data_IF_604463216210
#
_entry.id   IF_604463216210
#
_cell.length_a   1.000
_cell.length_b   1.000
_cell.length_c   1.000
_cell.angle_alpha   90.00
_cell.angle_beta   90.00
_cell.angle_gamma   90.00
#
_symmetry.space_group_name_H-M   'P 1'
#
loop_
_entity.id
_entity.type
_entity.pdbx_description
1 polymer ?
#
# COMPACT_ATOMS: atom_id res chain seq x y z
N UNK A 1 10.27 -13.69 -6.55
CA UNK A 1 10.87 -12.34 -5.34
C UNK A 1 9.09 -12.45 -4.22
N UNK A 2 9.74 -11.20 -3.22
CA UNK A 2 8.41 -11.71 -2.20
C UNK A 2 7.50 -10.37 -2.36
N UNK A 3 6.46 -10.70 -2.53
CA UNK A 3 5.66 -10.00 -3.10
C UNK A 3 5.84 -8.63 -2.02
N UNK A 4 5.45 -7.39 -2.10
CA UNK A 4 5.43 -6.46 -0.87
C UNK A 4 4.68 -5.40 -1.20
N UNK A 5 3.31 -5.24 -0.48
CA UNK A 5 1.99 -4.95 -0.60
C UNK A 5 1.72 -3.70 0.19
N UNK A 6 1.22 -2.64 -0.80
CA UNK A 6 0.93 -1.51 -0.02
C UNK A 6 -0.39 -1.46 0.50
N UNK A 7 -0.86 -0.48 1.52
CA UNK A 7 -1.70 -0.13 1.82
C UNK A 7 -2.86 -0.31 1.37
N UNK A 8 -3.07 0.17 -0.46
CA UNK A 8 -3.59 0.07 -1.24
C UNK A 8 -4.01 -1.45 -2.01
N UNK A 9 -3.02 -2.51 -1.93
CA UNK A 9 -2.87 -3.66 -2.21
C UNK A 9 -1.96 -3.72 -3.52
N UNK A 10 -1.46 -2.58 -3.57
CA UNK A 10 -0.39 -2.70 -5.04
C UNK A 10 0.95 -3.46 -4.30
N UNK A 11 1.72 -3.99 -5.54
CA UNK A 11 2.66 -4.88 -5.39
C UNK A 11 3.66 -4.00 -5.41
N UNK A 12 4.25 -3.21 -4.96
CA UNK A 12 5.51 -2.40 -4.85
C UNK A 12 6.55 -3.01 -5.38
N UNK A 13 6.56 -4.23 -5.30
CA UNK A 13 7.52 -4.97 -5.63
C UNK A 13 7.73 -5.19 -7.44
N UNK A 14 6.78 -5.30 -8.27
CA UNK A 14 6.33 -4.35 -9.47
C UNK A 14 6.08 -3.14 -10.18
N UNK A 15 6.64 -2.43 -8.82
CA UNK A 15 6.32 -0.65 -9.10
C UNK A 15 7.84 0.07 -10.06
N UNK A 16 7.44 0.43 -11.17
CA UNK A 16 9.09 0.56 -11.63
C UNK A 16 9.75 1.82 -10.91
N UNK A 17 8.78 2.45 -10.34
CA UNK A 17 9.70 3.54 -9.09
C UNK A 17 10.40 3.21 -8.26
N UNK A 18 10.02 2.01 -7.66
CA UNK A 18 10.21 1.29 -6.22
C UNK A 18 11.58 0.31 -6.92
N UNK A 19 11.49 -0.42 -7.87
CA UNK A 19 12.46 -1.07 -8.52
C UNK A 19 13.41 -0.36 -9.05
N UNK A 20 13.50 0.88 -9.63
CA UNK A 20 14.61 2.18 -10.13
C UNK A 20 15.10 2.48 -9.08
N UNK A 21 14.63 2.83 -7.95
CA UNK A 21 14.77 2.99 -6.63
C UNK A 21 15.60 2.23 -5.84
N UNK A 22 15.48 1.05 -6.01
CA UNK A 22 16.57 -0.01 -5.40
C UNK A 22 17.22 -0.92 -6.11
N UNK A 23 17.74 0.04 -7.13
CA UNK A 23 18.75 -0.29 -8.29
C UNK A 23 20.06 0.83 -8.50
N UNK A 24 19.55 2.31 -7.84
CA UNK A 24 19.89 3.61 -8.17
C UNK A 24 19.86 3.60 -9.16
N UNK A 25 19.12 3.20 -10.09
CA UNK A 25 19.27 4.04 -11.62
C UNK A 25 18.44 5.49 -11.49
N UNK A 26 19.55 6.51 -11.92
CA UNK A 26 18.63 7.86 -11.85
C UNK A 26 18.10 7.93 -13.33
N UNK A 27 18.58 7.06 -13.87
CA UNK A 27 18.06 7.63 -15.41
C UNK A 27 16.65 7.13 -15.79
N UNK A 28 16.69 5.96 -14.90
CA UNK A 28 15.00 5.08 -15.06
C UNK A 28 14.52 5.99 -14.10
N UNK A 29 14.69 6.34 -13.00
CA UNK A 29 13.99 7.89 -12.21
C UNK A 29 13.63 8.82 -12.90
N UNK A 30 14.22 9.34 -13.48
CA UNK A 30 13.90 10.93 -14.29
C UNK A 30 13.17 10.20 -15.68
N UNK A 31 13.26 9.07 -16.51
CA UNK A 31 12.03 8.37 -16.90
C UNK A 31 10.56 8.51 -16.68
N UNK A 32 11.00 7.54 -15.14
CA UNK A 32 9.82 7.77 -14.35
C UNK A 32 8.81 8.85 -14.37
N UNK A 33 9.62 9.64 -13.37
CA UNK A 33 9.09 10.93 -13.35
C UNK A 33 8.66 11.88 -14.63
N UNK A 34 8.74 11.88 -16.08
CA UNK A 34 8.87 12.14 -17.01
C UNK A 34 7.30 12.12 -16.98
N UNK A 35 7.12 10.43 -16.99
CA UNK A 35 5.91 9.55 -17.33
C UNK A 35 4.56 10.01 -16.46
N UNK A 36 4.97 10.17 -15.23
CA UNK A 36 4.24 10.27 -14.26
C UNK A 36 3.72 12.21 -14.35
N UNK A 37 4.54 12.94 -15.03
CA UNK A 37 4.19 14.16 -14.81
C UNK A 37 3.15 14.28 -16.02
N UNK A 38 1.85 15.30 -15.41
CA UNK A 38 1.15 15.49 -16.07
C UNK A 38 0.26 16.88 -16.21
N UNK A 39 0.37 18.25 -17.30
CA UNK A 39 -0.06 19.17 -17.15
C UNK A 39 0.62 19.77 -16.57
N UNK A 40 0.25 21.09 -15.71
CA UNK A 40 1.08 21.85 -14.87
C UNK A 40 2.42 21.32 -14.05
N UNK A 41 2.08 20.02 -13.50
CA UNK A 41 2.91 19.08 -12.79
C UNK A 41 4.15 18.63 -12.78
N UNK A 42 5.21 19.22 -12.88
CA UNK A 42 6.12 18.33 -12.91
C UNK A 42 7.18 18.10 -12.07
N UNK A 43 7.48 16.45 -12.22
CA UNK A 43 8.18 15.60 -11.15
C UNK A 43 9.54 15.35 -11.37
N UNK A 44 10.43 15.55 -10.38
CA UNK A 44 11.32 14.94 -10.66
C UNK A 44 12.05 13.64 -10.19
N UNK A 45 13.39 13.15 -10.36
CA UNK A 45 13.69 11.75 -10.09
C UNK A 45 13.74 11.62 -8.67
N UNK A 46 14.11 12.75 -7.85
CA UNK A 46 13.47 13.00 -6.01
C UNK A 46 12.16 12.70 -6.11
N UNK A 47 11.18 13.09 -6.54
CA UNK A 47 9.99 13.22 -6.03
C UNK A 47 9.30 11.66 -6.79
N UNK A 48 9.70 10.93 -7.76
CA UNK A 48 9.15 9.66 -7.73
C UNK A 48 10.04 8.56 -6.65
N UNK A 49 11.63 9.03 -6.34
CA UNK A 49 12.08 8.01 -5.28
C UNK A 49 11.40 7.44 -4.36
N UNK A 50 11.29 5.86 -4.19
CA UNK A 50 10.41 5.14 -3.37
C UNK A 50 11.04 3.89 -3.13
N UNK A 51 10.83 3.70 -1.91
CA UNK A 51 11.16 2.64 -0.35
C UNK A 51 9.60 1.90 -0.26
N UNK A 52 8.96 2.13 -0.95
CA UNK A 52 7.28 1.31 -0.88
C UNK A 52 6.88 1.85 0.22
N UNK A 53 5.57 1.88 0.59
CA UNK A 53 4.93 2.65 1.50
C UNK A 53 5.50 2.23 3.40
N UNK A 54 6.02 1.47 3.52
CA UNK A 54 6.77 0.98 4.88
C UNK A 54 8.04 1.35 4.69
N UNK A 55 8.87 1.79 3.83
CA UNK A 55 10.19 2.26 3.82
C UNK A 55 10.82 3.58 4.31
N UNK A 56 12.17 4.18 4.13
CA UNK A 56 12.25 5.64 4.47
C UNK A 56 12.08 6.55 3.49
N UNK A 57 12.38 6.28 2.05
CA UNK A 57 11.97 7.21 0.96
C UNK A 57 11.02 6.85 0.70
N UNK A 58 9.56 7.52 0.62
CA UNK A 58 8.42 7.55 -0.04
C UNK A 58 8.40 8.76 -1.57
N UNK A 59 7.42 8.42 -2.08
CA UNK A 59 7.16 9.07 -2.90
C UNK A 59 6.45 10.51 -2.94
N UNK A 60 6.56 11.52 -3.86
CA UNK A 60 6.49 12.79 -3.51
C UNK A 60 4.21 12.35 -3.10
N UNK A 61 3.89 11.71 -4.45
CA UNK A 61 2.57 11.50 -4.11
C UNK A 61 1.94 10.46 -3.04
N UNK A 62 2.58 9.78 -2.38
CA UNK A 62 2.34 8.70 -1.29
C UNK A 62 2.59 9.77 -0.16
N UNK A 63 3.52 10.81 -0.11
CA UNK A 63 3.55 11.44 1.13
C UNK A 63 2.76 12.46 1.55
N UNK A 64 2.06 12.94 -0.01
CA UNK A 64 1.48 14.32 0.46
C UNK A 64 -0.17 14.12 -0.31
N UNK A 65 -0.29 13.20 -1.04
CA UNK A 65 -1.49 13.07 -1.43
C UNK A 65 -2.58 11.87 -1.07
N UNK A 66 -2.14 10.80 -0.93
CA UNK A 66 -2.39 9.06 -0.73
C UNK A 66 -2.61 8.92 0.48
N UNK A 67 -4.33 9.67 0.76
CA UNK A 67 -5.12 9.61 1.57
C UNK A 67 -5.31 7.91 2.33
N UNK A 68 -5.13 6.95 1.21
CA UNK A 68 -5.65 5.79 1.55
C UNK A 68 -3.81 5.32 2.98
N UNK A 69 -3.03 5.70 2.22
CA UNK A 69 -1.57 5.35 2.98
C UNK A 69 -1.53 6.41 4.82
N UNK A 70 -2.02 7.43 4.46
CA UNK A 70 -2.12 8.24 5.82
C UNK A 70 -3.52 7.74 6.52
N UNK A 71 -4.31 7.01 5.57
CA UNK A 71 -5.36 6.08 6.53
C UNK A 71 -4.89 4.96 7.21
N UNK A 72 -4.28 4.30 6.50
CA UNK A 72 -3.80 2.82 7.04
C UNK A 72 -2.48 3.39 8.24
N UNK A 73 -1.68 4.14 7.93
CA UNK A 73 -0.51 4.55 8.63
C UNK A 73 -1.40 4.90 10.15
N UNK A 74 -2.43 5.56 10.31
CA UNK A 74 -3.37 6.22 11.40
C UNK A 74 -3.79 4.63 11.68
N UNK A 75 -4.16 3.79 11.46
CA UNK A 75 -5.59 3.25 12.22
C UNK A 75 -4.24 1.42 12.53
N UNK A 76 -2.66 2.45 11.82
CA UNK A 76 -1.65 1.00 12.26
C UNK A 76 -2.14 -0.43 12.00
N UNK A 77 -2.48 -0.68 10.63
CA UNK A 77 -2.81 -1.33 9.91
C UNK A 77 -1.81 -1.96 8.92
N UNK A 78 -1.51 -3.51 8.13
CA UNK A 78 -0.20 -3.77 7.56
C UNK A 78 -0.80 -3.53 6.35
N UNK A 79 -2.29 -3.40 6.05
CA UNK A 79 -2.92 -2.94 4.90
C UNK A 79 -4.51 -2.94 4.93
N UNK A 80 -4.59 -2.43 3.95
CA UNK A 80 -6.43 -1.88 3.94
C UNK A 80 -7.35 -3.50 4.55
N UNK A 81 -6.64 -3.96 3.87
CA UNK A 81 -7.45 -5.72 4.30
C UNK A 81 -7.82 -6.17 5.26
N UNK A 82 -6.89 -5.43 6.71
CA UNK A 82 -7.00 -6.08 7.86
C UNK A 82 -7.56 -4.59 8.69
N UNK A 83 -8.53 -3.14 7.78
CA UNK A 83 -8.95 -2.78 8.93
C UNK A 83 -10.25 -3.02 8.71
N UNK A 84 -10.73 -2.71 10.05
CA UNK A 84 -11.98 -2.97 10.49
C UNK A 84 -13.31 -2.37 9.28
N UNK A 85 -12.92 -1.34 8.93
CA UNK A 85 -13.85 -0.09 8.31
C UNK A 85 -13.42 -0.89 6.19
N UNK A 86 -12.99 -2.25 5.94
CA UNK A 86 -12.66 -2.28 5.19
C UNK A 86 -14.00 -2.75 4.11
N UNK A 87 -14.13 -2.72 2.94
CA UNK A 87 -13.93 -1.40 2.07
C UNK A 87 -14.66 -0.34 2.65
N UNK A 88 -13.81 1.08 2.87
CA UNK A 88 -14.55 2.57 2.99
C UNK A 88 -14.23 3.04 1.84
N UNK A 89 -14.89 4.28 1.79
CA UNK A 89 -15.08 4.73 0.88
C UNK A 89 -13.95 5.20 -0.36
N UNK A 90 -12.98 5.53 0.93
CA UNK A 90 -11.38 5.46 0.36
C UNK A 90 -10.59 4.50 -0.94
N UNK A 91 -10.71 3.65 -0.31
CA UNK A 91 -10.66 1.98 -1.05
C UNK A 91 -11.20 1.46 -2.03
N UNK A 92 -12.64 1.94 -1.82
CA UNK A 92 -13.60 1.33 -2.79
C UNK A 92 -13.35 1.90 -4.14
N UNK A 93 -13.26 3.64 -3.91
CA UNK A 93 -12.51 4.81 -4.91
C UNK A 93 -11.41 4.30 -5.60
N UNK A 94 -10.93 4.09 -5.20
CA UNK A 94 -9.26 3.90 -6.04
C UNK A 94 -9.34 2.01 -6.39
N UNK A 95 -10.05 1.49 -5.55
CA UNK A 95 -10.12 0.20 -6.42
C UNK A 95 -11.14 -0.11 -7.61
N UNK A 96 -11.57 1.07 -8.24
CA UNK A 96 -12.81 1.32 -9.28
C UNK A 96 -11.76 1.51 -10.46
N UNK A 97 -10.15 1.56 -9.98
CA UNK A 97 -9.55 2.25 -11.19
C UNK A 97 -8.28 1.27 -11.35
N UNK A 98 -8.21 0.39 -9.97
CA UNK A 98 -7.10 -0.92 -9.91
C UNK A 98 -7.39 -2.06 -9.40
N UNK A 99 -8.27 -2.72 -10.38
CA UNK A 99 -8.69 -4.02 -10.08
C UNK A 99 -8.05 -5.34 -9.53
N UNK A 100 -6.81 -5.05 -10.43
CA UNK A 100 -5.86 -6.10 -9.51
C UNK A 100 -5.42 -5.87 -7.88
N UNK A 101 -5.14 -4.72 -7.73
CA UNK A 101 -4.81 -3.96 -6.44
C UNK A 101 -6.34 -4.12 -5.58
N UNK A 102 -7.78 -4.59 -6.09
CA UNK A 102 -8.71 -4.86 -5.28
C UNK A 102 -8.86 -6.67 -4.94
N UNK A 103 -8.27 -7.50 -6.15
CA UNK A 103 -8.57 -8.86 -6.00
C UNK A 103 -7.59 -9.16 -5.15
N UNK A 104 -6.16 -8.50 -4.81
CA UNK A 104 -5.72 -8.95 -3.80
C UNK A 104 -5.84 -8.91 -2.66
N UNK A 105 -6.27 -7.41 -2.33
CA UNK A 105 -6.92 -7.03 -1.05
C UNK A 105 -8.59 -7.61 -0.76
N UNK A 106 -8.66 -8.02 -1.46
CA UNK A 106 -10.08 -8.82 -1.07
C UNK A 106 -9.47 -10.47 -0.91
N UNK A 107 -8.76 -10.73 -1.77
CA UNK A 107 -8.35 -12.54 -0.84
C UNK A 107 -7.35 -12.16 0.72
N UNK A 108 -6.92 -11.15 0.77
CA UNK A 108 -5.98 -10.92 1.96
C UNK A 108 -6.96 -10.82 3.05
N UNK A 109 -8.13 -10.64 2.52
CA UNK A 109 -9.20 -10.30 3.67
C UNK A 109 -9.73 -11.61 3.72
N UNK A 110 -10.63 -12.09 2.80
CA UNK A 110 -10.83 -13.73 2.54
C UNK A 110 -10.45 -14.25 3.71
N UNK A 111 -9.25 -14.54 3.62
CA UNK A 111 -8.16 -15.70 4.37
C UNK A 111 -8.36 -15.36 5.51
N UNK A 112 -7.80 -13.95 6.51
CA UNK A 112 -8.39 -13.40 7.54
C UNK A 112 -9.20 -13.53 8.32
N UNK A 113 -10.12 -13.43 7.82
CA UNK A 113 -11.58 -13.18 8.41
C UNK A 113 -12.07 -14.87 8.54
N UNK A 114 -11.25 -16.00 7.60
CA UNK A 114 -11.60 -17.16 7.45
C UNK A 114 -10.82 -17.56 8.86
N UNK A 115 -9.26 -16.97 9.14
CA UNK A 115 -8.34 -17.78 9.98
C UNK A 115 -9.12 -16.94 11.32
N UNK A 116 -9.52 -15.61 11.78
CA UNK A 116 -10.01 -15.31 12.50
C UNK A 116 -11.77 -15.84 13.39
N UNK A 117 -12.53 -16.59 12.24
CA UNK A 117 -13.29 -17.41 12.47
C UNK A 117 -13.11 -18.42 12.35
N UNK A 118 -12.06 -19.20 12.03
CA UNK A 118 -11.88 -20.83 12.52
C UNK A 118 -12.33 -20.84 14.11
N UNK A 119 -11.11 -21.93 14.65
CA UNK A 119 -11.30 -22.71 15.88
C UNK A 119 -10.78 -21.55 17.08
N UNK A 120 -10.56 -20.31 16.57
CA UNK A 120 -10.10 -19.15 17.91
C UNK A 120 -11.08 -19.20 18.90
N UNK A 121 -10.45 -18.63 19.75
CA UNK A 121 -11.65 -17.91 20.75
C UNK A 121 -11.55 -16.57 20.81
N UNK A 122 -13.13 -15.74 21.03
CA UNK A 122 -13.30 -14.53 20.85
C UNK A 122 -11.80 -13.53 21.88
N UNK A 123 -10.88 -14.10 22.91
CA UNK A 123 -10.10 -13.48 23.08
C UNK A 123 -8.76 -13.53 22.29
N UNK A 124 -8.58 -14.70 21.93
CA UNK A 124 -7.54 -14.69 20.65
C UNK A 124 -7.77 -14.36 19.63
N UNK A 125 -8.80 -13.79 19.04
CA UNK A 125 -8.81 -13.00 17.78
C UNK A 125 -8.76 -11.74 18.33
N UNK A 126 -9.61 -11.22 19.09
CA UNK A 126 -8.87 -9.60 19.67
C UNK A 126 -7.28 -9.43 20.08
N UNK A 127 -6.51 -10.70 20.49
CA UNK A 127 -5.36 -10.28 20.74
C UNK A 127 -4.60 -10.28 19.40
N UNK A 128 -5.19 -11.10 17.98
CA UNK A 128 -4.73 -11.26 16.53
C UNK A 128 -4.82 -9.73 16.25
N UNK A 129 -6.19 -9.19 16.11
CA UNK A 129 -6.37 -7.84 15.31
C UNK A 129 -5.46 -6.88 16.28
N UNK A 130 -5.60 -7.22 17.35
CA UNK A 130 -4.52 -5.93 17.85
C UNK A 130 -3.11 -6.19 17.49
N UNK A 131 -2.43 -7.32 17.47
CA UNK A 131 -0.88 -7.62 16.73
C UNK A 131 -1.01 -6.94 15.63
N UNK A 132 -2.11 -7.96 14.31
CA UNK A 132 -1.81 -7.04 13.14
C UNK A 132 -1.47 -5.04 13.12
N UNK A 133 -2.50 -4.47 14.35
CA UNK A 133 -2.81 -2.73 13.83
C UNK A 133 -1.42 -2.36 14.87
N UNK A 134 -1.13 -3.32 15.45
CA UNK A 134 0.68 -2.32 15.74
C UNK A 134 1.50 -1.91 14.80
N UNK A 135 2.30 -0.31 15.34
CA UNK A 135 2.95 0.34 14.73
C UNK A 135 3.89 -0.76 14.20
N UNK A 136 4.95 -0.52 13.20
CA UNK A 136 5.81 -0.97 12.27
C UNK A 136 6.98 0.05 12.33
#
# INVERSE_FOLDING_TARGET
MNEIIAYCGLDCAKCEAFLATQKNDRAELERVAQKWSEGDTKLTAEDVTCDGCFGKRISKYARTACAIRTCGAENKVKNCAYCDEYKCEKIAKFQQNNPTAAEKLDAIRSSWVRFTNSSVTPVEQTLLSHILRLPR
#
